data_IF_158135110038
#
_entry.id   IF_158135110038
#
_cell.length_a   1.000
_cell.length_b   1.000
_cell.length_c   1.000
_cell.angle_alpha   90.00
_cell.angle_beta   90.00
_cell.angle_gamma   90.00
#
_symmetry.space_group_name_H-M   'P 1'
#
loop_
_entity.id
_entity.type
_entity.pdbx_description
1 polymer ?
#
# COMPACT_ATOMS: atom_id res chain seq x y z
N UNK A 1 24.35 -39.84 35.32
CA UNK A 1 23.35 -39.03 35.99
C UNK A 1 23.37 -37.67 34.44
N UNK A 2 22.33 -38.21 33.14
CA UNK A 2 22.06 -37.94 31.97
C UNK A 2 21.46 -36.44 32.05
N UNK A 3 21.97 -35.27 31.54
CA UNK A 3 21.30 -34.17 31.49
C UNK A 3 20.77 -34.25 30.07
N UNK A 4 19.43 -33.85 30.68
CA UNK A 4 18.44 -33.47 29.32
C UNK A 4 18.75 -32.27 28.71
N UNK A 5 19.67 -32.00 27.44
CA UNK A 5 19.38 -30.47 26.88
C UNK A 5 17.90 -30.45 26.32
N UNK A 6 17.42 -29.63 26.54
CA UNK A 6 15.95 -28.75 26.44
C UNK A 6 15.79 -28.64 24.72
N UNK A 7 14.67 -29.45 23.84
CA UNK A 7 14.48 -29.38 22.66
C UNK A 7 14.07 -27.79 21.96
N UNK A 8 15.14 -27.93 21.43
CA UNK A 8 14.20 -26.58 20.24
C UNK A 8 13.25 -27.46 19.23
N UNK A 9 12.08 -27.07 19.71
CA UNK A 9 11.05 -27.16 18.93
C UNK A 9 9.50 -26.29 19.49
N UNK A 10 9.16 -25.01 19.53
CA UNK A 10 8.32 -24.52 19.26
C UNK A 10 8.09 -23.41 18.59
N UNK A 11 7.91 -23.30 17.38
CA UNK A 11 8.20 -22.17 16.43
C UNK A 11 6.78 -22.17 15.30
N UNK A 12 6.38 -23.41 15.49
CA UNK A 12 5.13 -23.84 14.18
C UNK A 12 3.97 -23.00 13.99
N UNK A 13 3.10 -23.27 15.33
CA UNK A 13 1.72 -22.76 14.92
C UNK A 13 1.10 -21.64 15.96
N UNK A 14 2.06 -20.96 16.69
CA UNK A 14 1.36 -19.36 17.42
C UNK A 14 1.36 -18.47 16.51
N UNK A 15 2.74 -18.42 15.86
CA UNK A 15 3.37 -17.71 15.51
C UNK A 15 2.64 -17.60 13.89
N UNK A 16 2.07 -18.34 13.23
CA UNK A 16 1.12 -18.35 12.22
C UNK A 16 -0.30 -17.97 12.55
N UNK A 17 -0.73 -18.41 13.67
CA UNK A 17 -2.03 -17.85 14.22
C UNK A 17 -2.13 -16.48 13.99
N UNK A 18 -0.91 -15.62 15.08
CA UNK A 18 -1.21 -14.83 15.23
C UNK A 18 -0.70 -13.34 13.83
N UNK A 19 -0.03 -14.18 13.13
CA UNK A 19 0.25 -13.64 11.69
C UNK A 19 -0.98 -13.14 10.97
N UNK A 20 -1.92 -14.47 10.94
CA UNK A 20 -3.52 -14.71 10.19
C UNK A 20 -3.95 -13.23 10.72
N UNK A 21 -4.26 -12.89 12.41
CA UNK A 21 -4.70 -12.77 13.07
C UNK A 21 -3.89 -10.78 12.67
N UNK A 22 -2.87 -10.11 12.50
CA UNK A 22 -2.32 -9.42 11.67
C UNK A 22 -2.75 -8.83 10.56
N UNK A 23 -2.54 -9.77 9.82
CA UNK A 23 -3.02 -9.90 8.38
C UNK A 23 -4.55 -9.57 7.98
N UNK A 24 -5.68 -9.74 8.61
CA UNK A 24 -6.94 -9.59 8.56
C UNK A 24 -7.32 -8.16 9.01
N UNK A 25 -6.40 -7.90 10.63
CA UNK A 25 -6.40 -6.33 11.15
C UNK A 25 -5.46 -5.29 10.28
N UNK A 26 -4.37 -5.74 9.23
CA UNK A 26 -4.19 -4.79 8.05
C UNK A 26 -5.41 -4.75 7.25
N UNK A 27 -5.75 -5.28 6.75
CA UNK A 27 -7.01 -5.85 5.80
C UNK A 27 -8.24 -4.43 6.43
N UNK A 28 -8.75 -4.95 7.58
CA UNK A 28 -9.27 -3.87 7.77
C UNK A 28 -9.16 -2.29 8.29
N UNK A 29 -7.88 -2.10 8.73
CA UNK A 29 -6.99 -1.10 9.28
C UNK A 29 -7.27 -0.23 7.46
N UNK A 30 -7.00 -0.91 6.18
CA UNK A 30 -6.74 -0.45 5.28
C UNK A 30 -7.87 -0.25 4.82
N UNK A 31 -9.12 -0.65 4.82
CA UNK A 31 -10.49 -0.68 4.58
C UNK A 31 -11.10 0.52 4.95
N UNK A 32 -10.46 1.06 6.58
CA UNK A 32 -11.14 2.34 6.77
C UNK A 32 -10.12 2.91 6.90
N UNK A 33 -8.67 3.54 6.74
CA UNK A 33 -7.30 4.30 6.63
C UNK A 33 -6.44 4.56 5.42
N UNK A 34 -6.85 3.59 4.37
CA UNK A 34 -5.76 3.04 3.61
C UNK A 34 -6.30 3.55 2.35
N UNK A 35 -5.41 3.93 1.09
CA UNK A 35 -5.76 4.39 -0.11
C UNK A 35 -4.65 3.64 -1.07
N UNK A 36 -5.11 3.19 -2.46
CA UNK A 36 -4.59 2.53 -3.71
C UNK A 36 -4.71 4.02 -4.86
N UNK A 37 -3.93 4.76 -4.87
CA UNK A 37 -3.91 5.96 -5.50
C UNK A 37 -2.95 5.48 -6.67
N UNK A 38 -2.89 5.97 -8.02
CA UNK A 38 -2.30 6.39 -8.98
C UNK A 38 -2.40 7.95 -9.64
N UNK A 39 -1.09 8.77 -9.36
CA UNK A 39 -1.24 9.90 -9.91
C UNK A 39 -0.39 10.10 -11.32
N UNK A 40 -0.96 11.16 -11.80
CA UNK A 40 0.20 11.48 -13.38
C UNK A 40 0.77 12.80 -13.11
N UNK A 41 2.25 13.00 -12.59
CA UNK A 41 2.30 14.12 -12.20
C UNK A 41 3.24 14.53 -12.83
N UNK A 42 4.15 15.91 -13.57
CA UNK A 42 4.65 16.31 -14.45
C UNK A 42 5.95 15.93 -13.74
N UNK A 43 6.38 15.43 -14.94
CA UNK A 43 7.89 15.02 -14.63
C UNK A 43 8.40 15.30 -16.42
N UNK A 44 9.54 16.42 -16.39
CA UNK A 44 10.23 16.67 -17.83
C UNK A 44 10.87 15.41 -18.06
N UNK A 45 11.53 15.05 -17.18
CA UNK A 45 12.75 13.43 -17.46
C UNK A 45 12.56 12.83 -18.47
N UNK A 46 10.99 12.46 -18.24
CA UNK A 46 9.99 11.07 -18.94
C UNK A 46 9.61 11.62 -20.22
N UNK A 47 9.63 10.68 -20.98
CA UNK A 47 9.21 10.85 -22.76
C UNK A 47 8.37 11.45 -23.08
N UNK A 48 7.05 11.20 -22.10
CA UNK A 48 5.90 12.22 -22.10
C UNK A 48 5.65 13.40 -21.14
N UNK A 49 6.79 13.69 -20.28
CA UNK A 49 7.01 15.20 -19.55
C UNK A 49 5.65 14.80 -18.30
N UNK A 50 5.18 13.60 -18.34
CA UNK A 50 4.42 13.16 -17.06
C UNK A 50 4.90 11.92 -16.61
N UNK A 51 4.76 11.57 -15.71
CA UNK A 51 5.09 10.02 -14.98
C UNK A 51 3.79 9.80 -14.38
N UNK A 52 3.81 7.98 -14.47
CA UNK A 52 2.61 7.35 -13.73
C UNK A 52 3.08 7.29 -12.86
N UNK A 53 2.73 8.04 -11.42
CA UNK A 53 3.20 7.27 -10.12
C UNK A 53 1.96 6.74 -9.00
N UNK A 54 2.06 5.61 -9.10
CA UNK A 54 1.29 4.62 -7.97
C UNK A 54 1.71 5.00 -6.42
N UNK A 55 0.76 4.86 -5.57
CA UNK A 55 1.14 4.56 -4.28
C UNK A 55 0.24 4.20 -3.58
N UNK A 56 0.52 2.88 -2.53
CA UNK A 56 -0.41 2.47 -1.43
C UNK A 56 0.16 3.38 -0.01
N UNK A 57 -1.00 3.95 0.39
CA UNK A 57 -0.86 4.80 1.43
C UNK A 57 -1.83 4.32 2.85
N UNK A 58 -1.38 4.60 4.03
CA UNK A 58 -2.20 4.68 5.12
C UNK A 58 -1.98 6.07 5.80
N UNK A 59 -2.82 6.37 6.36
CA UNK A 59 -2.83 7.79 7.40
C UNK A 59 -3.45 7.41 8.31
N UNK A 60 -3.02 8.71 9.47
CA UNK A 60 -3.32 8.42 10.65
C UNK A 60 -2.78 9.57 11.48
N UNK A 61 -3.28 10.63 12.11
CA UNK A 61 -2.67 11.16 13.41
C UNK A 61 -1.47 10.31 14.71
N UNK A 62 -0.57 11.64 14.75
CA UNK A 62 0.04 11.53 15.31
C UNK A 62 -0.10 10.25 16.70
N UNK A 63 -1.12 10.14 17.72
CA UNK A 63 -1.49 9.25 18.48
C UNK A 63 -1.55 8.07 18.04
N UNK A 64 -1.44 7.72 16.92
CA UNK A 64 -2.40 6.22 15.93
C UNK A 64 -0.87 5.91 15.15
N UNK A 65 0.42 6.56 15.31
CA UNK A 65 1.82 6.38 15.08
C UNK A 65 2.35 4.99 14.71
N UNK A 66 1.91 4.17 16.22
CA UNK A 66 2.43 3.06 16.69
C UNK A 66 1.56 1.97 16.19
N UNK A 67 0.48 2.33 15.07
CA UNK A 67 0.01 1.55 14.23
C UNK A 67 0.50 1.31 12.60
N UNK A 68 0.71 2.26 12.22
CA UNK A 68 1.64 2.39 10.88
C UNK A 68 3.05 1.81 11.06
N UNK A 69 3.75 1.95 12.22
CA UNK A 69 4.59 1.38 12.55
C UNK A 69 4.76 -0.55 12.39
N UNK A 70 3.56 -0.77 12.78
CA UNK A 70 3.40 -1.84 13.06
C UNK A 70 2.64 -2.74 11.48
N UNK A 71 2.39 -1.85 10.60
CA UNK A 71 2.34 -2.04 9.12
C UNK A 71 3.64 -2.24 8.28
N UNK A 72 4.35 -1.25 8.84
CA UNK A 72 5.87 -1.05 8.12
C UNK A 72 6.52 -2.18 8.71
N UNK A 73 6.24 -2.74 9.89
CA UNK A 73 7.11 -4.15 10.40
C UNK A 73 6.86 -5.22 9.29
N UNK A 74 5.59 -5.57 9.84
CA UNK A 74 4.57 -6.70 8.49
C UNK A 74 4.83 -6.82 7.44
N UNK A 75 5.15 -5.97 6.72
CA UNK A 75 5.33 -5.39 5.06
C UNK A 75 6.94 -5.39 5.17
N UNK A 76 7.65 -4.86 5.95
CA UNK A 76 8.95 -5.43 5.41
C UNK A 76 9.38 -4.19 4.46
N UNK A 77 8.64 -3.26 3.97
CA UNK A 77 9.05 -1.85 3.05
C UNK A 77 8.10 -0.53 3.59
N UNK A 78 8.52 0.15 2.45
CA UNK A 78 7.82 1.56 2.71
C UNK A 78 8.17 2.12 3.85
N UNK A 79 7.71 3.81 3.85
CA UNK A 79 8.37 4.20 4.72
C UNK A 79 7.40 5.33 5.29
N UNK A 80 7.51 5.62 6.51
CA UNK A 80 6.27 6.70 7.25
C UNK A 80 7.34 8.09 7.24
N UNK A 81 5.91 8.92 6.61
CA UNK A 81 6.15 10.47 6.38
C UNK A 81 5.69 11.16 7.33
N UNK A 82 6.04 12.07 7.51
CA UNK A 82 5.17 13.39 8.17
C UNK A 82 4.42 14.68 7.25
N UNK A 83 2.91 13.97 7.43
CA UNK A 83 2.74 15.45 6.94
C UNK A 83 2.03 16.74 7.47
N UNK A 84 2.59 17.31 7.94
CA UNK A 84 2.63 18.65 9.12
C UNK A 84 1.70 19.13 8.44
N UNK A 85 0.14 19.34 9.36
CA UNK A 85 -1.07 20.32 9.28
C UNK A 85 -0.24 21.90 9.47
N UNK A 86 -1.02 22.96 8.73
CA UNK A 86 -0.63 24.37 9.48
C UNK A 86 -2.18 24.66 9.52
N UNK A 87 -3.07 24.05 9.36
CA UNK A 87 -4.48 24.22 10.45
C UNK A 87 -4.85 24.51 11.88
N UNK A 88 -5.80 24.52 11.93
CA UNK A 88 -6.04 24.66 13.67
C UNK A 88 -6.11 23.73 14.22
N UNK A 89 -5.92 22.26 13.74
CA UNK A 89 -5.52 21.09 14.23
C UNK A 89 -4.68 20.82 14.86
N UNK A 90 -4.17 20.55 16.38
CA UNK A 90 -3.36 20.40 17.15
C UNK A 90 -2.55 19.29 17.06
N UNK A 91 -2.48 18.85 15.99
CA UNK A 91 -1.71 16.85 15.51
C UNK A 91 -1.57 17.07 14.12
N UNK A 92 -0.26 16.43 13.94
CA UNK A 92 0.45 16.30 12.86
C UNK A 92 -0.22 15.04 12.58
N UNK A 93 -0.14 14.97 11.04
CA UNK A 93 -0.92 13.35 10.24
C UNK A 93 0.54 12.48 10.00
N UNK A 94 0.49 11.53 9.79
CA UNK A 94 1.80 10.41 9.40
C UNK A 94 1.01 9.46 7.88
N UNK A 95 2.06 9.39 7.51
CA UNK A 95 1.58 8.66 6.28
C UNK A 95 2.66 7.44 6.48
N UNK A 96 2.40 6.03 6.33
CA UNK A 96 2.52 5.13 5.72
C UNK A 96 2.97 4.95 4.01
N UNK A 97 3.97 4.92 3.69
CA UNK A 97 3.97 5.19 2.13
C UNK A 97 5.12 4.25 1.08
N UNK A 98 4.06 2.84 0.22
CA UNK A 98 5.10 2.51 -0.60
C UNK A 98 4.73 3.02 -1.93
N UNK A 99 5.88 3.10 -2.52
CA UNK A 99 6.39 3.69 -3.87
C UNK A 99 6.40 3.23 -5.01
N UNK A 100 7.97 1.81 -4.20
CA UNK A 100 8.82 1.25 -4.97
C UNK A 100 7.72 0.22 -5.66
N UNK A 101 8.11 0.37 -7.36
CA UNK A 101 7.33 -0.85 -8.09
C UNK A 101 7.11 -2.43 -7.94
N UNK A 102 8.69 -2.72 -7.35
CA UNK A 102 9.41 -3.51 -6.55
C UNK A 102 8.02 -4.12 -5.45
N UNK A 103 7.93 -3.53 -4.42
CA UNK A 103 7.45 -3.53 -3.06
C UNK A 103 6.23 -3.49 -3.60
N UNK A 104 5.15 -2.96 -4.03
CA UNK A 104 4.21 -3.10 -4.59
C UNK A 104 3.75 -4.29 -5.42
N UNK A 105 4.54 -4.87 -6.61
CA UNK A 105 4.93 -6.07 -7.21
C UNK A 105 4.62 -6.98 -5.93
N UNK A 106 5.50 -7.21 -5.48
CA UNK A 106 6.54 -8.40 -4.68
C UNK A 106 5.65 -8.19 -3.23
N UNK A 107 4.96 -7.46 -2.46
CA UNK A 107 4.57 -7.14 -1.15
C UNK A 107 3.09 -6.82 -1.05
N UNK A 108 2.74 -5.57 -1.45
CA UNK A 108 1.34 -5.24 -1.28
C UNK A 108 0.76 -6.09 -1.92
N UNK A 109 0.60 -5.97 -3.62
CA UNK A 109 -0.29 -6.53 -4.36
C UNK A 109 -0.42 -8.30 -4.23
N UNK A 110 0.19 -9.10 -3.92
CA UNK A 110 0.22 -10.68 -3.45
C UNK A 110 -0.72 -10.94 -1.96
N UNK A 111 -0.31 -9.47 -0.87
CA UNK A 111 -0.75 -9.39 0.16
C UNK A 111 -2.67 -9.50 0.28
N UNK A 112 -2.73 -8.20 -0.30
CA UNK A 112 -4.00 -7.97 -1.01
C UNK A 112 -5.37 -8.89 -1.99
N UNK A 113 -4.05 -9.86 -2.26
CA UNK A 113 -4.84 -10.79 -3.42
C UNK A 113 -5.01 -12.14 -2.55
N UNK A 114 -4.00 -12.11 -1.25
CA UNK A 114 -4.56 -13.47 -0.72
C UNK A 114 -5.54 -12.90 0.12
N UNK A 115 -5.74 -12.01 1.15
CA UNK A 115 -6.69 -11.35 1.78
C UNK A 115 -6.92 -10.31 1.40
N UNK A 116 -8.60 -10.12 1.27
CA UNK A 116 -9.23 -9.42 0.28
C UNK A 116 -9.47 -8.53 1.17
N UNK A 117 -9.81 -7.13 0.07
CA UNK A 117 -10.12 -5.80 0.88
C UNK A 117 -11.95 -6.57 0.74
N UNK A 118 -12.20 -5.41 1.82
CA UNK A 118 -14.22 -5.53 2.20
C UNK A 118 -15.05 -4.70 2.13
N UNK A 119 -14.32 -3.53 1.53
CA UNK A 119 -15.24 -2.16 0.87
C UNK A 119 -15.36 -1.71 -0.19
N UNK A 120 -15.50 -0.53 -0.59
CA UNK A 120 -15.45 -0.59 -2.02
C UNK A 120 -14.14 0.05 -2.89
N UNK A 121 -12.97 -0.15 -1.67
CA UNK A 121 -11.06 0.07 -1.76
C UNK A 121 -11.04 -1.23 -2.59
N UNK A 122 -11.57 -1.86 -3.01
CA UNK A 122 -11.08 -3.65 -3.72
C UNK A 122 -11.27 -2.95 -4.79
N UNK A 123 -12.61 -2.39 -5.43
CA UNK A 123 -12.07 -1.82 -6.95
C UNK A 123 -10.91 -0.85 -7.28
N UNK A 124 -10.66 0.12 -6.41
CA UNK A 124 -9.44 0.79 -6.60
C UNK A 124 -7.98 -0.04 -6.63
N UNK A 125 -7.71 -0.78 -5.20
CA UNK A 125 -6.54 -2.27 -5.75
C UNK A 125 -6.92 -3.10 -6.86
N UNK A 126 -7.86 -3.18 -7.58
CA UNK A 126 -8.10 -4.28 -8.81
C UNK A 126 -7.61 -3.43 -10.25
N UNK A 127 -7.47 -2.21 -9.96
CA UNK A 127 -6.73 -1.19 -11.25
C UNK A 127 -5.46 -0.69 -10.87
N UNK A 128 -5.15 -0.56 -9.54
CA UNK A 128 -4.22 -0.82 -9.08
C UNK A 128 -2.98 -1.57 -9.36
N UNK A 129 -3.72 -2.63 -9.25
CA UNK A 129 -2.85 -4.07 -9.51
C UNK A 129 -2.99 -4.32 -10.82
N UNK A 130 -3.33 -3.73 -11.79
CA UNK A 130 -3.54 -4.00 -12.99
C UNK A 130 -2.55 -2.78 -13.71
N UNK A 131 -2.45 -1.48 -13.27
CA UNK A 131 -1.47 -0.36 -13.78
C UNK A 131 -0.38 -1.11 -13.51
N UNK A 132 0.31 -1.33 -12.71
CA UNK A 132 1.29 -1.71 -11.98
C UNK A 132 2.24 -3.03 -12.31
N UNK A 133 1.02 -3.86 -13.17
CA UNK A 133 1.48 -4.95 -13.67
C UNK A 133 2.16 -4.26 -14.82
N UNK A 134 0.88 -3.45 -16.02
CA UNK A 134 1.63 -2.80 -17.13
C UNK A 134 2.60 -1.84 -16.57
N UNK A 135 3.28 -1.32 -16.02
CA UNK A 135 3.97 -0.75 -15.71
C UNK A 135 5.16 -1.53 -15.48
N UNK A 136 5.30 -2.43 -14.68
CA UNK A 136 6.39 -3.47 -14.60
C UNK A 136 7.06 -4.03 -15.80
N UNK A 137 6.15 -4.40 -17.03
CA UNK A 137 5.90 -4.78 -18.39
C UNK A 137 6.67 -3.60 -19.06
N UNK A 138 6.96 -2.47 -18.41
CA UNK A 138 7.29 -1.18 -19.51
C UNK A 138 6.20 -0.70 -20.53
N UNK A 139 5.12 -1.01 -20.35
CA UNK A 139 3.90 -0.66 -21.37
C UNK A 139 3.55 1.16 -21.46
N UNK A 140 3.59 1.31 -20.00
CA UNK A 140 3.85 2.82 -19.88
C UNK A 140 4.77 3.67 -20.87
N UNK A 141 5.59 3.34 -21.06
CA UNK A 141 6.95 3.67 -21.69
C UNK A 141 6.60 3.87 -23.51
N UNK A 142 5.21 2.93 -23.80
CA UNK A 142 4.37 3.10 -24.79
C UNK A 142 3.91 4.18 -25.30
N UNK A 143 3.05 4.61 -26.57
CA UNK A 143 1.50 5.33 -26.31
C UNK A 143 0.73 4.76 -26.69
N UNK A 144 0.32 3.31 -26.70
CA UNK A 144 -0.77 2.36 -26.58
C UNK A 144 -1.34 2.32 -25.14
N UNK A 145 0.03 1.49 -24.47
CA UNK A 145 -0.12 0.87 -23.13
C UNK A 145 0.21 2.47 -21.91
N UNK A 146 0.09 3.61 -22.61
CA UNK A 146 -0.19 4.44 -21.49
C UNK A 146 -1.48 5.32 -22.01
N UNK A 147 -1.73 5.36 -23.09
CA UNK A 147 -3.27 5.47 -23.03
C UNK A 147 -4.22 3.94 -22.53
N UNK A 148 -3.78 3.10 -22.52
CA UNK A 148 -4.93 2.18 -21.56
C UNK A 148 -4.84 2.16 -19.94
N UNK A 149 -3.42 2.32 -19.64
CA UNK A 149 -2.86 3.25 -17.71
C UNK A 149 -3.89 3.78 -18.00
N UNK A 150 -4.00 4.94 -18.23
CA UNK A 150 -4.90 6.87 -18.35
C UNK A 150 -6.27 6.24 -18.10
N UNK A 151 -6.61 5.55 -19.19
CA UNK A 151 -8.16 4.85 -19.23
C UNK A 151 -8.32 4.07 -18.36
N UNK A 152 -7.39 3.39 -17.52
CA UNK A 152 -7.81 2.83 -16.41
C UNK A 152 -7.80 3.55 -14.58
N UNK A 153 -6.74 4.43 -15.26
CA UNK A 153 -6.93 5.37 -13.78
C UNK A 153 -7.92 6.20 -13.98
N UNK A 154 -8.73 6.78 -14.80
CA UNK A 154 -10.50 7.18 -15.38
C UNK A 154 -11.18 6.76 -14.58
N UNK A 155 -11.27 5.55 -14.06
CA UNK A 155 -12.23 4.27 -13.54
C UNK A 155 -11.99 4.06 -12.40
N UNK A 156 -11.16 4.64 -11.40
CA UNK A 156 -10.81 4.90 -10.30
C UNK A 156 -11.24 5.63 -9.67
N UNK A 157 -12.27 5.60 -8.51
CA UNK A 157 -12.85 6.87 -7.35
C UNK A 157 -12.30 7.69 -6.73
N UNK A 158 -11.86 8.53 -7.68
CA UNK A 158 -11.20 10.22 -7.24
C UNK A 158 -12.23 11.02 -7.08
N UNK A 159 -13.03 10.81 -7.39
CA UNK A 159 -14.31 12.49 -7.30
C UNK A 159 -14.67 12.05 -5.98
N UNK A 160 -14.06 12.71 -4.79
CA UNK A 160 -14.94 13.45 -3.94
C UNK A 160 -15.68 14.74 -4.36
N UNK A 161 -16.36 15.04 -4.87
CA UNK A 161 -17.54 16.19 -5.09
C UNK A 161 -17.55 17.03 -4.06
N UNK A 162 -16.16 17.97 -3.55
CA UNK A 162 -16.19 18.34 -2.66
C UNK A 162 -17.36 20.01 -2.45
N UNK A 163 -18.39 19.34 -2.16
CA UNK A 163 -19.81 20.12 -1.64
C UNK A 163 -19.33 21.68 -1.22
#
# INVERSE_FOLDING_TARGET
MSHKIPSKNVIGADNQQERLKIAWWIVGFTDGEGCFSIAVIKNKTTKFGKQIFPEFVITQGEKSLAALKKVKAFFGCGNIFINRRHDNHNENLYRYCVRSLDDLDKKIIPFFKKYQLQTHKKNDFLIFKKVIKLMIKKEHLTTQGRKEILNLISKMNHKKQRF
#
